data_IF_177893005966
#
_entry.id   IF_177893005966
#
_cell.length_a   1.000
_cell.length_b   1.000
_cell.length_c   1.000
_cell.angle_alpha   90.00
_cell.angle_beta   90.00
_cell.angle_gamma   90.00
#
_symmetry.space_group_name_H-M   'P 1'
#
loop_
_entity.id
_entity.type
_entity.pdbx_description
1 polymer ?
#
# COMPACT_ATOMS: atom_id res chain seq x y z
N UNK A 1 19.79 13.96 -16.31
CA UNK A 1 19.43 13.74 -15.07
C UNK A 1 18.54 14.49 -14.53
N UNK A 2 17.26 14.20 -14.03
CA UNK A 2 16.29 15.48 -13.18
C UNK A 2 16.79 16.33 -12.52
N UNK A 3 16.45 17.57 -13.07
CA UNK A 3 16.71 18.83 -12.42
C UNK A 3 16.30 18.41 -10.88
N UNK A 4 17.47 18.77 -9.42
CA UNK A 4 17.08 19.01 -8.55
C UNK A 4 15.79 19.95 -7.93
N UNK A 5 15.05 19.27 -7.12
CA UNK A 5 14.06 20.00 -6.70
C UNK A 5 13.79 20.64 -5.49
N UNK A 6 13.45 21.75 -5.14
CA UNK A 6 13.72 22.36 -3.66
C UNK A 6 12.40 21.99 -2.46
N UNK A 7 12.60 21.55 -1.41
CA UNK A 7 11.62 21.19 -0.23
C UNK A 7 12.12 22.22 0.68
N UNK A 8 11.12 23.65 0.88
CA UNK A 8 12.24 24.61 1.87
C UNK A 8 13.40 24.90 1.04
N UNK A 9 14.36 25.35 2.56
CA UNK A 9 15.60 25.63 2.39
C UNK A 9 16.44 24.18 2.15
N UNK A 10 15.84 23.08 1.64
CA UNK A 10 16.98 21.92 1.24
C UNK A 10 16.54 22.06 -0.01
N UNK A 11 17.28 20.75 -0.97
CA UNK A 11 17.54 20.47 -2.37
C UNK A 11 17.48 18.94 -2.45
N UNK A 12 16.37 18.36 -3.14
CA UNK A 12 16.21 16.84 -3.17
C UNK A 12 16.92 16.58 -4.50
N UNK A 13 17.81 15.50 -4.58
CA UNK A 13 18.51 15.12 -5.45
C UNK A 13 18.37 13.29 -5.58
N UNK A 14 17.95 13.01 -6.46
CA UNK A 14 18.56 10.91 -6.64
C UNK A 14 19.92 11.12 -6.80
N UNK A 15 20.99 10.04 -6.08
CA UNK A 15 22.00 9.79 -6.41
C UNK A 15 22.58 8.44 -6.39
N UNK A 16 22.47 7.43 -7.16
CA UNK A 16 22.94 5.98 -7.17
C UNK A 16 21.68 5.57 -6.36
N UNK A 17 20.53 5.72 -6.79
CA UNK A 17 19.05 5.06 -6.77
C UNK A 17 18.71 5.53 -5.19
N UNK A 18 19.47 6.21 -4.28
CA UNK A 18 19.16 7.08 -3.23
C UNK A 18 18.26 8.35 -3.23
N UNK A 19 17.71 8.57 -2.59
CA UNK A 19 17.22 9.92 -2.22
C UNK A 19 18.29 10.68 -1.54
N UNK A 20 18.93 12.10 -1.82
CA UNK A 20 19.99 12.57 -1.48
C UNK A 20 18.89 13.98 -0.74
N UNK A 21 19.51 14.66 0.27
CA UNK A 21 18.68 16.07 0.33
C UNK A 21 19.45 16.87 1.73
N UNK A 22 19.72 17.77 0.63
CA UNK A 22 21.15 18.55 1.72
C UNK A 22 20.35 20.09 1.64
N UNK A 23 21.28 20.71 3.18
CA UNK A 23 20.57 22.44 2.78
C UNK A 23 21.46 22.74 1.99
N UNK A 24 21.25 24.35 1.72
CA UNK A 24 22.24 25.26 1.14
C UNK A 24 23.70 25.03 1.53
N UNK A 25 24.08 24.86 2.74
CA UNK A 25 25.57 24.38 2.78
C UNK A 25 26.20 22.79 2.43
N UNK A 26 25.41 22.11 1.70
CA UNK A 26 25.58 20.92 1.11
C UNK A 26 25.96 20.30 2.38
N UNK A 27 25.28 20.15 3.51
CA UNK A 27 25.01 18.80 4.29
C UNK A 27 23.97 18.53 4.74
N UNK A 28 23.66 17.11 4.69
CA UNK A 28 22.82 15.81 4.68
C UNK A 28 22.32 16.08 5.54
N UNK A 29 20.71 16.38 5.42
CA UNK A 29 19.51 16.33 6.11
C UNK A 29 19.53 14.91 7.25
N UNK A 30 19.23 15.73 8.25
CA UNK A 30 19.00 14.89 9.81
C UNK A 30 17.29 15.09 10.26
N UNK A 31 17.02 14.05 10.31
CA UNK A 31 15.88 14.47 10.92
C UNK A 31 15.87 14.77 12.65
N UNK A 32 15.31 16.01 12.97
CA UNK A 32 15.03 16.77 14.29
C UNK A 32 14.15 16.41 14.49
N UNK A 33 13.22 15.87 15.64
CA UNK A 33 11.62 16.19 16.14
C UNK A 33 11.48 17.70 16.89
N UNK A 34 12.10 18.11 17.02
CA UNK A 34 12.29 19.53 18.20
C UNK A 34 12.10 20.98 17.03
N UNK A 35 12.53 20.23 15.81
CA UNK A 35 12.75 21.25 14.76
C UNK A 35 11.31 21.57 13.97
N UNK A 36 10.06 22.81 13.88
CA UNK A 36 9.23 22.25 12.62
C UNK A 36 9.47 22.12 11.41
N UNK A 37 10.34 22.38 11.55
CA UNK A 37 10.95 22.66 9.59
C UNK A 37 11.08 21.17 9.24
N UNK A 38 12.10 20.89 10.07
CA UNK A 38 12.62 19.24 10.36
C UNK A 38 11.36 18.06 10.41
N UNK A 39 10.64 18.61 10.76
CA UNK A 39 9.19 18.07 11.10
C UNK A 39 8.18 18.00 9.83
N UNK A 40 8.45 18.76 9.54
CA UNK A 40 7.52 18.57 7.78
C UNK A 40 8.20 17.96 7.01
N UNK A 41 9.44 18.45 6.78
CA UNK A 41 9.97 17.49 5.93
C UNK A 41 9.78 16.08 6.37
N UNK A 42 10.08 15.61 7.23
CA UNK A 42 10.31 14.49 7.64
C UNK A 42 8.27 13.88 7.03
N UNK A 43 7.66 14.48 7.39
CA UNK A 43 6.31 14.02 7.50
C UNK A 43 6.14 14.04 5.91
N UNK A 44 6.43 15.42 5.06
CA UNK A 44 6.09 15.03 3.62
C UNK A 44 6.56 13.98 2.66
N UNK A 45 7.73 13.51 3.56
CA UNK A 45 8.45 12.18 2.51
C UNK A 45 7.99 11.10 3.16
N UNK A 46 7.45 11.28 4.77
CA UNK A 46 6.79 9.56 4.68
C UNK A 46 5.19 9.75 4.01
N UNK A 47 4.48 10.54 3.99
CA UNK A 47 3.71 10.55 3.46
C UNK A 47 3.10 10.31 1.78
N UNK A 48 4.46 11.07 0.95
CA UNK A 48 4.68 10.67 -0.49
C UNK A 48 5.30 9.57 -0.72
N UNK A 49 6.24 8.40 0.40
CA UNK A 49 6.46 7.40 0.29
C UNK A 49 5.76 6.50 0.66
N UNK A 50 4.19 6.87 1.55
CA UNK A 50 3.80 5.81 1.36
C UNK A 50 2.27 5.96 0.62
N UNK A 51 2.11 6.66 -0.22
CA UNK A 51 0.91 7.04 -1.46
C UNK A 51 1.58 6.20 -2.22
N UNK A 52 2.75 6.46 -2.68
CA UNK A 52 3.73 5.48 -3.64
C UNK A 52 3.26 3.98 -3.08
N UNK A 53 3.18 3.25 -2.30
CA UNK A 53 3.61 2.41 -1.94
C UNK A 53 2.57 2.02 -1.80
N UNK A 54 1.62 2.49 -1.12
CA UNK A 54 0.23 1.91 -1.61
C UNK A 54 -0.81 2.03 -2.57
N UNK A 55 -0.35 3.23 -3.70
CA UNK A 55 -1.60 3.74 -4.65
C UNK A 55 -0.51 3.21 -6.07
N UNK A 56 0.88 2.57 -6.04
CA UNK A 56 1.55 2.16 -7.38
C UNK A 56 2.07 1.12 -7.33
N UNK A 57 2.38 0.55 -5.94
CA UNK A 57 3.10 -0.58 -6.00
C UNK A 57 2.34 -1.65 -5.93
N UNK A 58 2.08 -2.46 -6.72
CA UNK A 58 1.42 -4.08 -6.58
C UNK A 58 2.40 -5.22 -7.05
N UNK A 59 1.97 -6.54 -6.38
CA UNK A 59 3.11 -7.71 -6.62
C UNK A 59 2.24 -8.73 -6.26
N UNK A 60 2.80 -9.70 -7.35
CA UNK A 60 2.55 -10.81 -7.20
C UNK A 60 3.63 -11.88 -7.12
N UNK A 61 3.50 -12.95 -6.72
CA UNK A 61 5.27 -13.97 -6.42
C UNK A 61 4.27 -15.50 -6.16
N UNK A 62 4.65 -16.27 -6.56
CA UNK A 62 4.44 -17.88 -6.76
C UNK A 62 5.36 -18.36 -4.87
N UNK A 63 6.18 -17.85 -4.51
CA UNK A 63 7.12 -17.99 -3.39
C UNK A 63 6.30 -16.93 -2.34
N UNK A 64 5.67 -17.55 -1.48
CA UNK A 64 5.42 -16.78 0.05
C UNK A 64 6.61 -16.06 0.60
N UNK A 65 7.06 -17.00 0.99
CA UNK A 65 8.55 -15.89 1.37
C UNK A 65 9.09 -14.71 0.87
N UNK A 66 9.10 -14.86 -0.63
CA UNK A 66 9.69 -13.43 -1.03
C UNK A 66 8.21 -12.71 -0.89
N UNK A 67 6.92 -13.06 -0.90
CA UNK A 67 5.76 -11.50 -0.50
C UNK A 67 6.58 -11.33 0.51
N UNK A 68 6.86 -11.99 1.48
CA UNK A 68 7.27 -11.55 2.76
C UNK A 68 8.48 -10.60 2.93
N UNK A 69 9.64 -11.04 2.24
CA UNK A 69 10.55 -10.42 2.05
C UNK A 69 10.59 -8.69 1.51
N UNK A 70 9.42 -8.55 0.41
CA UNK A 70 8.87 -7.63 -0.32
C UNK A 70 8.33 -6.69 0.54
N UNK A 71 7.31 -7.05 1.27
CA UNK A 71 6.65 -6.36 2.37
C UNK A 71 7.54 -5.78 3.32
N UNK A 72 8.47 -6.63 4.41
CA UNK A 72 9.89 -6.15 4.99
C UNK A 72 10.15 -5.09 3.91
N UNK A 73 10.57 -5.22 3.12
CA UNK A 73 11.70 -3.96 2.42
C UNK A 73 10.95 -2.81 1.99
N UNK A 74 9.63 -2.89 2.31
CA UNK A 74 8.78 -1.91 1.92
C UNK A 74 8.26 -0.91 3.14
N UNK A 75 8.07 -1.83 4.08
CA UNK A 75 7.84 -1.60 5.71
C UNK A 75 9.85 -0.66 6.19
N UNK A 76 10.44 -1.48 6.00
CA UNK A 76 11.76 -0.63 6.03
C UNK A 76 12.38 0.48 5.16
N UNK A 77 11.82 0.92 4.27
CA UNK A 77 11.80 2.06 3.32
C UNK A 77 11.11 2.63 3.76
N UNK A 78 9.41 2.78 4.35
CA UNK A 78 8.99 4.12 5.15
C UNK A 78 9.65 4.05 6.56
N UNK A 79 10.12 3.12 7.15
CA UNK A 79 10.55 3.44 8.36
C UNK A 79 12.12 4.47 8.04
N UNK A 80 12.64 4.89 7.61
CA UNK A 80 13.86 5.07 7.03
C UNK A 80 13.12 6.53 7.22
N UNK A 81 11.81 7.08 7.25
CA UNK A 81 11.33 8.47 7.33
C UNK A 81 10.16 8.53 8.52
N UNK A 82 10.18 7.75 9.23
CA UNK A 82 9.22 7.71 10.27
C UNK A 82 8.79 8.97 10.81
N UNK A 83 8.27 9.56 11.40
CA UNK A 83 8.10 10.72 12.02
C UNK A 83 7.41 10.46 13.61
N UNK A 84 7.71 11.31 14.32
CA UNK A 84 6.26 11.41 15.52
C UNK A 84 5.91 12.42 15.43
N UNK A 85 4.49 12.61 15.71
CA UNK A 85 3.00 13.16 16.10
C UNK A 85 3.33 13.32 17.90
N UNK A 86 2.23 14.08 18.00
CA UNK A 86 1.39 13.83 19.22
C UNK A 86 -0.10 13.19 18.98
N UNK A 87 -0.34 12.52 19.90
CA UNK A 87 -1.46 12.18 19.94
C UNK A 87 -2.80 13.26 20.56
N UNK A 88 -4.11 12.71 20.35
CA UNK A 88 -4.71 13.12 21.26
C UNK A 88 -4.32 13.97 22.87
N UNK A 89 -3.88 13.05 23.51
CA UNK A 89 -3.25 13.20 24.71
C UNK A 89 -1.91 14.19 25.08
N UNK A 90 -1.59 14.49 23.85
CA UNK A 90 -0.35 15.52 23.66
C UNK A 90 1.20 14.19 23.82
N UNK A 91 0.73 12.68 24.10
CA UNK A 91 1.73 11.89 24.09
C UNK A 91 2.22 11.89 22.87
N UNK A 92 4.03 11.65 22.87
CA UNK A 92 4.77 11.37 21.40
C UNK A 92 4.47 9.91 21.01
N UNK A 93 3.74 9.49 20.32
CA UNK A 93 4.14 8.66 19.14
C UNK A 93 4.47 8.56 17.80
N UNK A 94 5.07 7.39 17.47
CA UNK A 94 6.23 7.32 15.74
C UNK A 94 4.62 7.24 15.11
N UNK A 95 4.31 7.57 14.24
CA UNK A 95 3.77 7.22 12.88
C UNK A 95 3.93 5.53 12.59
N UNK A 96 2.59 5.33 12.39
CA UNK A 96 2.27 3.62 12.54
C UNK A 96 2.18 3.83 10.82
N UNK A 97 2.95 2.03 10.59
CA UNK A 97 3.08 1.84 9.03
C UNK A 97 1.62 1.07 8.63
N UNK A 98 1.42 1.68 7.04
CA UNK A 98 0.31 1.03 6.80
C UNK A 98 0.29 -0.32 6.27
N UNK A 99 -1.03 -0.91 6.27
CA UNK A 99 -1.27 -2.66 5.69
C UNK A 99 -1.48 -2.97 4.25
N UNK A 100 -0.21 -3.24 3.93
CA UNK A 100 0.47 -3.02 2.67
C UNK A 100 0.36 -5.03 2.26
N UNK A 101 -0.55 -5.60 3.09
CA UNK A 101 -0.73 -7.06 2.84
C UNK A 101 -1.57 -6.99 1.60
N UNK A 102 -2.57 -6.26 1.46
CA UNK A 102 -3.15 -6.31 0.13
C UNK A 102 -2.58 -6.12 -1.41
N UNK A 103 -2.02 -5.31 -1.09
CA UNK A 103 -0.61 -4.55 -2.47
C UNK A 103 0.06 -5.72 -2.90
N UNK A 104 0.94 -6.84 -2.30
CA UNK A 104 1.88 -7.67 -2.02
C UNK A 104 1.34 -8.86 -1.59
N UNK A 105 1.26 -9.92 -3.06
CA UNK A 105 0.24 -10.99 -2.74
C UNK A 105 1.17 -12.66 -3.19
N UNK A 106 1.12 -13.44 -2.45
CA UNK A 106 1.08 -14.79 -2.78
C UNK A 106 -0.07 -15.61 -3.96
N UNK A 107 0.47 -15.80 -5.10
CA UNK A 107 -0.30 -16.45 -6.56
C UNK A 107 0.54 -16.14 -7.52
N UNK A 108 0.29 -17.16 -8.65
CA UNK A 108 -0.05 -17.54 -10.61
C UNK A 108 -0.59 -15.60 -10.37
N UNK A 109 1.00 -15.31 -11.36
CA UNK A 109 0.95 -13.93 -12.09
C UNK A 109 0.39 -14.10 -13.55
N UNK A 110 0.21 -15.41 -13.65
CA UNK A 110 0.19 -15.87 -15.29
C UNK A 110 -1.24 -16.27 -15.66
N UNK A 111 -1.82 -16.68 -14.65
CA UNK A 111 -3.29 -17.18 -13.88
C UNK A 111 -4.20 -16.34 -13.93
N UNK A 112 -5.11 -15.71 -15.05
CA UNK A 112 -6.25 -15.09 -15.00
C UNK A 112 -7.13 -15.80 -14.54
N UNK A 113 -8.26 -15.72 -13.91
CA UNK A 113 -8.93 -15.56 -13.28
C UNK A 113 -10.26 -15.08 -14.02
N UNK A 114 -10.31 -14.38 -15.17
CA UNK A 114 -10.94 -13.49 -15.71
C UNK A 114 -10.90 -13.63 -17.16
N UNK A 115 -11.70 -14.14 -18.59
CA UNK A 115 -11.40 -13.90 -19.66
C UNK A 115 -11.01 -12.17 -20.26
N UNK A 116 -9.84 -11.80 -20.69
CA UNK A 116 -9.68 -10.74 -20.98
C UNK A 116 -11.07 -9.95 -21.48
N UNK A 117 -12.39 -10.59 -22.34
CA UNK A 117 -13.43 -9.84 -22.37
C UNK A 117 -14.73 -9.49 -21.92
N UNK A 118 -14.34 -10.52 -20.62
CA UNK A 118 -15.22 -10.23 -19.11
C UNK A 118 -14.92 -9.31 -18.82
N UNK A 119 -16.22 -8.63 -18.76
CA UNK A 119 -16.61 -6.97 -17.82
C UNK A 119 -17.00 -6.92 -16.58
N UNK A 120 -15.89 -7.30 -15.69
CA UNK A 120 -16.21 -7.19 -13.95
C UNK A 120 -17.40 -6.17 -13.49
N UNK A 121 -17.57 -5.50 -14.34
CA UNK A 121 -19.24 -4.63 -13.90
C UNK A 121 -20.35 -5.82 -13.78
N UNK A 122 -20.17 -6.39 -15.09
CA UNK A 122 -21.44 -7.55 -14.99
C UNK A 122 -21.15 -8.55 -14.17
N UNK A 123 -19.87 -9.09 -13.60
CA UNK A 123 -20.10 -9.94 -12.44
C UNK A 123 -20.66 -8.93 -11.39
N UNK A 124 -20.11 -7.80 -11.03
CA UNK A 124 -20.55 -6.92 -9.41
C UNK A 124 -21.71 -6.91 -9.89
N UNK A 125 -22.55 -6.77 -10.90
CA UNK A 125 -24.27 -6.61 -11.15
C UNK A 125 -24.95 -7.58 -10.50
N UNK A 126 -24.63 -8.88 -10.79
CA UNK A 126 -25.13 -9.71 -10.30
C UNK A 126 -25.24 -10.15 -8.67
N UNK A 127 -23.90 -9.63 -7.79
CA UNK A 127 -23.70 -9.91 -6.96
C UNK A 127 -24.53 -9.02 -5.59
N UNK A 128 -25.10 -7.65 -6.44
CA UNK A 128 -25.26 -6.37 -5.48
C UNK A 128 -24.23 -5.56 -5.06
N UNK A 129 -23.07 -6.07 -4.96
CA UNK A 129 -21.29 -5.26 -4.60
C UNK A 129 -21.11 -4.70 -5.52
N UNK A 130 -20.93 -3.32 -4.90
CA UNK A 130 -20.69 -2.60 -6.09
C UNK A 130 -18.74 -2.20 -5.67
N UNK A 131 -17.71 -2.10 -6.79
CA UNK A 131 -16.72 -1.76 -6.79
C UNK A 131 -16.07 -0.33 -6.00
N UNK A 132 -17.33 0.31 -5.16
CA UNK A 132 -17.22 1.54 -4.38
C UNK A 132 -16.71 1.08 -3.11
N UNK A 133 -17.98 -0.13 -2.96
CA UNK A 133 -18.09 -0.70 -1.21
C UNK A 133 -16.51 -1.44 -1.42
N UNK A 134 -16.15 -2.01 -2.40
CA UNK A 134 -14.81 -2.67 -2.45
C UNK A 134 -13.76 -1.93 -2.46
N UNK A 135 -13.42 -0.85 -2.40
CA UNK A 135 -12.22 0.55 -2.47
C UNK A 135 -12.67 1.21 -0.64
N UNK A 136 -13.70 1.30 -0.92
CA UNK A 136 -13.79 1.70 0.99
C UNK A 136 -13.32 0.60 1.51
N UNK A 137 -13.44 -0.37 1.68
CA UNK A 137 -13.32 -1.53 2.60
C UNK A 137 -11.60 -1.36 2.55
N UNK A 138 -11.36 -1.44 1.32
CA UNK A 138 -9.83 -1.85 1.11
C UNK A 138 -9.10 -0.27 1.67
N UNK A 139 -9.37 1.21 1.47
CA UNK A 139 -9.27 1.85 2.06
C UNK A 139 -9.08 1.69 3.24
N UNK A 140 -10.31 1.91 4.09
CA UNK A 140 -10.47 1.66 5.75
C UNK A 140 -9.55 0.38 6.35
N UNK A 141 -9.27 -0.18 5.77
CA UNK A 141 -8.53 -1.77 5.80
C UNK A 141 -6.87 -0.98 6.01
N UNK A 142 -6.45 0.09 4.96
CA UNK A 142 -5.18 -0.01 5.07
C UNK A 142 -4.81 1.17 6.31
N UNK A 143 -5.84 2.05 6.31
CA UNK A 143 -5.72 2.80 7.60
C UNK A 143 -6.12 2.73 9.26
N UNK A 144 -6.34 1.23 8.81
CA UNK A 144 -6.88 1.20 10.32
C UNK A 144 -5.99 0.08 11.19
N UNK A 145 -5.63 0.96 12.92
CA UNK A 145 -5.08 1.20 13.59
C UNK A 145 -5.15 0.27 14.55
N UNK A 146 -6.45 -0.33 14.37
CA UNK A 146 -7.48 -1.04 15.64
C UNK A 146 -7.46 -2.50 15.26
N UNK A 147 -6.80 -3.76 15.69
CA UNK A 147 -7.23 -4.72 15.64
C UNK A 147 -7.87 -5.51 15.34
N UNK A 148 -9.25 -5.27 15.98
CA UNK A 148 -11.00 -5.41 15.42
C UNK A 148 -11.12 -4.90 14.21
N UNK A 149 -11.07 -3.86 14.10
CA UNK A 149 -11.49 -2.83 12.97
C UNK A 149 -10.62 -3.52 12.23
N UNK A 150 -9.15 -3.93 11.65
CA UNK A 150 -8.61 -4.50 10.91
C UNK A 150 -9.17 -5.83 10.49
N UNK A 151 -9.70 -6.80 11.94
CA UNK A 151 -9.95 -8.26 11.35
C UNK A 151 -11.36 -8.11 10.46
N UNK A 152 -12.25 -7.16 11.51
CA UNK A 152 -13.76 -7.09 11.00
C UNK A 152 -13.53 -7.10 9.13
N UNK A 153 -12.80 -5.66 8.58
CA UNK A 153 -12.59 -5.16 7.45
C UNK A 153 -12.01 -6.43 6.79
N UNK A 154 -10.65 -7.26 7.22
CA UNK A 154 -10.16 -7.96 6.58
C UNK A 154 -11.44 -9.16 5.97
N UNK A 155 -12.39 -9.61 6.84
CA UNK A 155 -12.99 -10.71 6.52
C UNK A 155 -14.39 -9.87 5.72
N UNK A 156 -14.72 -8.89 5.79
CA UNK A 156 -15.70 -8.27 4.48
C UNK A 156 -14.71 -8.66 3.02
N UNK A 157 -13.66 -7.89 3.17
CA UNK A 157 -12.75 -8.07 2.02
C UNK A 157 -12.95 -9.14 1.58
N UNK A 158 -12.75 -10.29 2.09
CA UNK A 158 -12.34 -12.30 1.96
C UNK A 158 -14.07 -12.23 1.62
N UNK A 159 -14.86 -11.93 2.41
CA UNK A 159 -16.47 -12.23 2.07
C UNK A 159 -17.12 -12.23 0.57
N UNK A 160 -16.53 -10.43 0.07
CA UNK A 160 -16.74 -10.06 -1.12
C UNK A 160 -15.48 -10.63 -1.96
N UNK A 161 -14.66 -10.82 -2.12
CA UNK A 161 -13.92 -11.94 -2.56
C UNK A 161 -14.30 -13.18 -3.43
N UNK A 162 -14.90 -13.68 -1.87
CA UNK A 162 -15.30 -15.46 -2.19
C UNK A 162 -16.76 -15.28 -2.93
N UNK A 163 -17.79 -14.34 -2.77
CA UNK A 163 -19.12 -14.05 -3.41
C UNK A 163 -18.26 -13.93 -5.12
N UNK A 164 -17.55 -12.92 -5.58
CA UNK A 164 -17.42 -12.85 -6.86
C UNK A 164 -16.55 -14.12 -7.52
N UNK A 165 -16.04 -14.72 -6.30
CA UNK A 165 -15.28 -16.03 -7.22
C UNK A 165 -16.07 -17.05 -7.19
N UNK A 166 -16.83 -17.33 -6.74
CA UNK A 166 -18.47 -18.12 -7.04
C UNK A 166 -19.42 -17.41 -7.80
N UNK A 167 -19.35 -16.69 -8.22
CA UNK A 167 -20.24 -16.02 -9.32
C UNK A 167 -19.39 -16.21 -10.75
N UNK A 168 -18.70 -15.76 -10.64
CA UNK A 168 -17.30 -16.15 -12.19
C UNK A 168 -17.80 -17.74 -12.39
N UNK A 169 -16.96 -18.04 -10.59
CA UNK A 169 -17.47 -20.01 -11.07
C UNK A 169 -18.54 -20.62 -11.39
N UNK A 170 -19.69 -19.99 -11.96
CA UNK A 170 -20.99 -20.45 -12.10
C UNK A 170 -21.04 -19.79 -13.78
N UNK A 171 -20.39 -18.93 -14.35
CA UNK A 171 -20.51 -18.04 -15.37
C UNK A 171 -19.49 -19.04 -16.54
N UNK A 172 -18.50 -19.15 -15.81
CA UNK A 172 -17.71 -19.93 -16.84
C UNK A 172 -17.25 -21.63 -16.30
N UNK A 173 -17.91 -22.85 -17.05
CA UNK A 173 -17.97 -24.18 -16.63
C UNK A 173 -15.78 -24.82 -16.91
N UNK A 174 -15.58 -24.11 -17.87
CA UNK A 174 -13.90 -24.38 -17.85
C UNK A 174 -13.21 -24.52 -17.25
N UNK A 175 -13.41 -22.59 -16.07
CA UNK A 175 -12.61 -22.25 -15.15
C UNK A 175 -12.37 -23.33 -13.78
N UNK A 176 -13.81 -24.20 -13.77
CA UNK A 176 -14.03 -25.19 -12.76
C UNK A 176 -13.15 -25.81 -13.02
N UNK A 177 -12.47 -26.75 -14.17
CA UNK A 177 -11.42 -27.84 -14.91
C UNK A 177 -10.19 -27.17 -13.95
N UNK A 178 -9.68 -25.71 -14.36
CA UNK A 178 -8.41 -25.28 -13.82
C UNK A 178 -8.37 -24.94 -12.24
N UNK A 179 -9.27 -24.78 -11.74
CA UNK A 179 -9.04 -24.67 -10.00
C UNK A 179 -9.18 -25.69 -9.32
N UNK A 180 -9.24 -27.13 -9.92
CA UNK A 180 -9.03 -28.29 -9.67
C UNK A 180 -7.61 -29.10 -9.47
N UNK A 181 -6.91 -28.38 -9.11
CA UNK A 181 -5.77 -28.60 -8.96
C UNK A 181 -4.89 -27.82 -7.87
#
# INVERSE_FOLDING_TARGET
>A
QPQPQRIMDYEVRVELDELVITNEDGESYKYDPSSTTSQRIQETLFEEKRTIIENCLFGVDLNPKSVEICRLRLWIELLKNAYYYKDETGARQLQTLPNIDINIKSGDSLLHRFDLQESISQVLQSTGITITQYRNAVAEYKNAHNKEVKRHLAELIVKIKTTLKTEIKQRDPKLNMLLGY
#
